data_IF_697119228399
#
_entry.id   IF_697119228399
#
_cell.length_a   1.000
_cell.length_b   1.000
_cell.length_c   1.000
_cell.angle_alpha   90.00
_cell.angle_beta   90.00
_cell.angle_gamma   90.00
#
_symmetry.space_group_name_H-M   'P 1'
#
loop_
_entity.id
_entity.type
_entity.pdbx_description
1 polymer ?
#
# COMPACT_ATOMS: atom_id res chain seq x y z
N UNK A 1 16.74 -29.31 6.45
CA UNK A 1 17.72 -28.50 5.83
C UNK A 1 17.25 -27.23 6.89
N UNK A 2 18.41 -25.98 7.35
CA UNK A 2 18.51 -25.52 8.08
C UNK A 2 17.65 -24.11 6.95
N UNK A 3 16.59 -23.55 7.19
CA UNK A 3 16.07 -22.48 6.87
C UNK A 3 16.34 -21.25 6.54
N UNK A 4 16.69 -20.39 5.60
CA UNK A 4 17.17 -19.23 5.51
C UNK A 4 16.42 -18.16 6.25
N UNK A 5 16.98 -17.47 7.28
CA UNK A 5 16.57 -16.50 8.10
C UNK A 5 16.21 -15.27 6.80
N UNK A 6 15.33 -14.52 6.85
CA UNK A 6 14.23 -13.62 6.04
C UNK A 6 13.37 -13.25 6.99
N UNK A 7 13.96 -11.15 7.02
CA UNK A 7 13.12 -10.16 7.93
C UNK A 7 12.38 -9.48 6.48
N UNK A 8 11.29 -9.03 7.00
CA UNK A 8 10.16 -8.43 6.44
C UNK A 8 9.35 -6.93 7.53
N UNK A 9 9.51 -6.22 6.92
CA UNK A 9 8.69 -5.14 7.28
C UNK A 9 6.78 -4.89 6.88
N UNK A 10 5.93 -4.88 7.53
CA UNK A 10 4.45 -5.18 7.07
C UNK A 10 3.86 -3.38 7.78
N UNK A 11 3.32 -2.76 6.37
CA UNK A 11 2.74 -1.67 6.83
C UNK A 11 1.26 -1.99 5.99
N UNK A 12 0.50 -1.74 6.34
CA UNK A 12 -1.06 -1.85 5.42
C UNK A 12 -1.99 -0.56 6.35
N UNK A 13 -3.07 -0.24 5.17
CA UNK A 13 -4.10 0.40 5.40
C UNK A 13 -5.27 -0.55 6.23
N UNK A 14 -5.18 -2.36 6.13
CA UNK A 14 -6.28 -2.53 6.33
C UNK A 14 -5.26 -4.18 7.44
N UNK A 15 -6.64 -4.34 8.16
CA UNK A 15 -5.85 -5.63 8.74
C UNK A 15 -4.86 -6.85 8.15
N UNK A 16 -3.85 -7.04 8.76
CA UNK A 16 -2.87 -8.18 7.64
C UNK A 16 -2.59 -9.03 8.83
N UNK A 17 -3.43 -9.09 9.95
CA UNK A 17 -2.28 -10.37 10.84
C UNK A 17 -2.89 -11.81 10.35
N UNK A 18 -3.96 -12.16 9.23
CA UNK A 18 -4.19 -13.50 8.57
C UNK A 18 -2.44 -13.47 7.95
N UNK A 19 -2.09 -12.68 6.52
CA UNK A 19 -1.27 -12.63 6.00
C UNK A 19 -0.04 -13.15 6.91
N UNK A 20 0.17 -12.30 8.18
CA UNK A 20 1.16 -12.42 9.20
C UNK A 20 1.56 -13.80 9.68
N UNK A 21 0.29 -14.43 10.35
CA UNK A 21 -0.16 -15.30 10.90
C UNK A 21 0.72 -16.66 9.60
N UNK A 22 0.07 -16.71 8.57
CA UNK A 22 0.36 -17.53 7.34
C UNK A 22 1.94 -17.48 6.97
N UNK A 23 2.52 -16.19 6.84
CA UNK A 23 4.00 -16.46 6.46
C UNK A 23 4.62 -16.70 7.65
N UNK A 24 4.36 -16.56 9.10
CA UNK A 24 5.20 -16.80 10.04
C UNK A 24 5.03 -18.69 10.11
N UNK A 25 3.74 -19.03 9.70
CA UNK A 25 3.79 -21.06 9.47
C UNK A 25 3.96 -21.73 8.09
N UNK A 26 4.58 -20.51 7.69
CA UNK A 26 5.27 -20.72 5.77
C UNK A 26 6.62 -21.75 6.24
N UNK A 27 6.71 -23.21 5.77
CA UNK A 27 7.79 -23.25 5.28
C UNK A 27 8.87 -23.38 4.68
N UNK A 28 9.05 -22.38 3.53
CA UNK A 28 10.00 -21.67 2.77
C UNK A 28 11.00 -21.02 3.35
N UNK A 29 10.86 -19.87 4.45
CA UNK A 29 11.74 -19.59 5.16
C UNK A 29 11.87 -19.58 6.38
N UNK A 30 12.87 -18.58 7.43
CA UNK A 30 12.56 -18.69 8.75
C UNK A 30 12.30 -16.85 8.84
N UNK A 31 10.98 -16.49 8.97
CA UNK A 31 10.52 -15.01 8.66
C UNK A 31 10.59 -14.75 10.17
N UNK A 32 11.40 -13.76 10.16
CA UNK A 32 11.50 -12.30 11.17
C UNK A 32 10.30 -11.35 10.81
N UNK A 33 9.35 -11.24 11.42
CA UNK A 33 8.09 -10.45 10.95
C UNK A 33 8.01 -8.95 11.79
N UNK A 34 7.97 -8.10 11.35
CA UNK A 34 7.87 -7.16 11.96
C UNK A 34 6.53 -6.30 11.37
N UNK A 35 5.71 -5.70 12.06
CA UNK A 35 4.21 -5.02 11.80
C UNK A 35 3.89 -4.07 12.90
N UNK A 36 3.50 -2.91 11.88
CA UNK A 36 2.76 -1.78 12.57
C UNK A 36 1.40 -2.01 12.68
N UNK A 37 0.64 -1.53 13.42
CA UNK A 37 -0.59 -1.30 13.60
C UNK A 37 -1.08 -0.95 12.14
N UNK A 38 -2.26 -1.30 11.63
CA UNK A 38 -3.34 -0.72 10.56
C UNK A 38 -3.57 0.49 10.20
N UNK A 39 -3.12 1.04 9.29
CA UNK A 39 -4.11 2.59 9.14
C UNK A 39 -2.81 3.41 9.85
N UNK A 40 -1.76 2.83 9.96
CA UNK A 40 -0.72 3.69 9.79
C UNK A 40 0.40 4.12 9.37
N UNK A 41 0.14 3.93 8.32
CA UNK A 41 1.07 3.89 6.86
C UNK A 41 2.08 5.15 6.83
N UNK A 42 1.05 6.37 6.60
CA UNK A 42 1.40 8.05 6.39
C UNK A 42 2.98 8.10 7.67
N UNK A 43 2.03 7.55 8.85
CA UNK A 43 2.76 7.99 10.22
C UNK A 43 3.93 7.24 10.39
N UNK A 44 3.97 5.96 10.02
CA UNK A 44 5.11 4.93 9.99
C UNK A 44 6.07 5.38 8.46
N UNK A 45 5.64 6.01 7.60
CA UNK A 45 6.43 6.34 6.58
C UNK A 45 7.54 7.54 6.47
N UNK A 46 6.91 8.37 7.11
CA UNK A 46 7.13 9.91 7.28
C UNK A 46 8.02 10.08 9.02
N UNK A 47 8.02 8.83 9.80
CA UNK A 47 8.77 8.98 10.85
C UNK A 47 9.95 8.62 10.88
N UNK A 48 10.67 8.91 10.50
CA UNK A 48 12.38 7.93 10.34
C UNK A 48 12.71 7.43 11.70
N UNK A 49 12.21 7.75 12.60
CA UNK A 49 12.74 7.09 13.78
C UNK A 49 11.63 6.49 14.41
N UNK A 50 10.43 5.75 13.74
CA UNK A 50 9.86 4.35 14.20
C UNK A 50 10.62 3.33 14.42
N UNK A 51 10.07 2.56 15.44
CA UNK A 51 11.16 1.14 15.96
C UNK A 51 11.33 0.28 14.81
N UNK A 52 10.31 0.40 13.78
CA UNK A 52 10.54 -0.90 12.63
C UNK A 52 11.89 -0.25 11.56
N UNK A 53 12.84 1.15 11.75
CA UNK A 53 13.17 1.57 10.92
C UNK A 53 14.49 1.39 11.36
N UNK A 54 14.92 0.87 12.82
CA UNK A 54 16.10 0.94 13.90
C UNK A 54 17.35 -0.13 12.98
N UNK A 55 16.90 -1.30 12.14
CA UNK A 55 17.29 -2.10 11.75
C UNK A 55 17.26 -2.34 10.16
N UNK A 56 17.53 -2.53 9.00
CA UNK A 56 17.81 -2.82 7.77
C UNK A 56 16.59 -4.32 7.95
N UNK A 57 15.88 -4.42 6.83
CA UNK A 57 15.33 -5.78 6.74
C UNK A 57 15.54 -6.15 5.37
N UNK A 58 15.19 -7.30 4.79
CA UNK A 58 15.35 -7.99 3.46
C UNK A 58 13.95 -7.19 2.79
N UNK A 59 12.99 -7.22 3.07
CA UNK A 59 11.46 -6.89 2.85
C UNK A 59 11.16 -6.03 3.31
N UNK A 60 10.38 -4.81 2.74
CA UNK A 60 9.28 -3.98 3.49
C UNK A 60 8.07 -3.82 2.39
N UNK A 61 7.22 -4.63 3.05
CA UNK A 61 5.63 -5.07 2.51
C UNK A 61 4.99 -3.49 2.71
N UNK A 62 4.18 -2.74 1.49
CA UNK A 62 3.63 -1.42 1.70
C UNK A 62 2.58 -1.95 1.07
N UNK A 63 1.32 -2.82 2.44
CA UNK A 63 0.03 -3.08 1.24
C UNK A 63 -1.31 -2.36 2.06
N UNK A 64 -1.41 -1.39 0.58
CA UNK A 64 -2.37 0.27 1.06
C UNK A 64 -3.71 -0.65 0.48
N UNK A 65 -4.73 0.38 0.34
CA UNK A 65 -5.80 0.69 -0.57
C UNK A 65 -5.79 1.88 -1.05
N UNK A 66 -6.45 2.29 -2.41
CA UNK A 66 -6.69 3.66 -3.00
C UNK A 66 -6.90 4.85 -2.50
N UNK A 67 -7.85 4.43 -1.61
CA UNK A 67 -8.95 5.48 -0.77
C UNK A 67 -7.89 5.59 0.30
N UNK A 68 -6.96 4.94 1.03
CA UNK A 68 -6.13 5.15 1.91
C UNK A 68 -5.19 5.79 1.53
N UNK A 69 -4.82 5.94 0.79
CA UNK A 69 -3.92 7.16 -0.32
C UNK A 69 -3.81 8.26 -0.57
N UNK A 70 -5.29 8.28 -1.11
CA UNK A 70 -5.93 9.54 -1.64
C UNK A 70 -7.75 9.85 -1.04
N UNK A 71 -8.03 10.87 -0.28
CA UNK A 71 -8.68 11.01 0.18
C UNK A 71 -10.10 11.77 -1.38
N UNK A 72 -9.59 12.06 -2.33
CA UNK A 72 -9.75 12.18 -3.58
C UNK A 72 -10.31 10.94 -4.41
N UNK A 73 -9.47 9.60 -4.01
CA UNK A 73 -10.09 8.33 -4.64
C UNK A 73 -11.58 7.90 -3.75
N UNK A 74 -11.15 8.12 -3.09
CA UNK A 74 -12.26 7.87 -1.24
C UNK A 74 -13.64 8.57 -2.28
N UNK A 75 -13.76 9.87 -2.37
CA UNK A 75 -14.73 10.84 -3.08
C UNK A 75 -15.45 9.91 -4.33
N UNK A 76 -14.39 9.75 -5.22
CA UNK A 76 -14.62 8.89 -6.47
C UNK A 76 -15.48 7.64 -6.21
N UNK A 77 -15.13 6.75 -5.01
CA UNK A 77 -16.30 5.36 -4.73
C UNK A 77 -17.13 6.07 -4.30
N UNK A 78 -17.37 7.23 -3.61
CA UNK A 78 -18.51 7.32 -2.85
C UNK A 78 -19.84 7.96 -3.97
N UNK A 79 -19.06 8.09 -5.38
CA UNK A 79 -19.72 8.96 -6.73
C UNK A 79 -19.83 10.17 -6.56
N UNK A 80 -19.07 10.68 -6.02
CA UNK A 80 -18.72 12.35 -5.63
C UNK A 80 -18.13 12.82 -6.95
N UNK A 81 -17.98 14.13 -7.23
CA UNK A 81 -17.20 14.80 -7.65
C UNK A 81 -16.03 14.90 -7.41
N UNK A 82 -14.50 14.75 -8.25
CA UNK A 82 -13.39 14.60 -7.81
C UNK A 82 -12.36 15.85 -8.82
N UNK A 83 -11.37 15.69 -7.92
CA UNK A 83 -10.29 16.52 -9.00
C UNK A 83 -9.10 15.10 -9.15
N UNK A 84 -8.93 14.42 -10.31
CA UNK A 84 -7.92 14.16 -10.75
C UNK A 84 -6.70 14.29 -10.75
N UNK A 85 -6.42 15.88 -10.40
CA UNK A 85 -4.91 16.40 -10.45
C UNK A 85 -4.68 16.45 -8.72
N UNK A 86 -5.47 16.13 -7.96
CA UNK A 86 -5.32 16.03 -7.06
C UNK A 86 -4.57 14.79 -6.46
N UNK A 87 -5.78 13.47 -6.99
CA UNK A 87 -5.67 12.37 -6.79
C UNK A 87 -3.65 11.87 -7.30
N UNK A 88 -3.25 12.32 -8.49
CA UNK A 88 -2.39 12.67 -9.09
C UNK A 88 -0.78 13.08 -7.80
N UNK A 89 -1.03 14.14 -7.29
CA UNK A 89 -0.63 14.68 -6.50
C UNK A 89 0.02 13.90 -5.26
N UNK A 90 -1.43 13.26 -4.28
CA UNK A 90 -1.42 12.20 -3.33
C UNK A 90 -0.69 11.05 -3.41
N UNK A 91 -0.43 10.39 -4.94
CA UNK A 91 0.16 9.46 -5.09
C UNK A 91 1.98 10.14 -5.65
N UNK A 92 2.02 10.95 -6.39
CA UNK A 92 3.63 11.66 -6.08
C UNK A 92 3.75 11.66 -4.03
N UNK A 93 2.99 11.93 -3.51
CA UNK A 93 3.50 12.15 -2.14
C UNK A 93 3.51 10.60 -1.90
N UNK A 94 2.51 9.81 -1.81
CA UNK A 94 3.18 8.68 -1.42
C UNK A 94 4.30 7.74 -1.51
N UNK A 95 4.66 8.03 -3.19
CA UNK A 95 5.69 7.52 -3.72
C UNK A 95 6.96 8.34 -3.64
N UNK A 96 7.31 9.42 -3.28
CA UNK A 96 8.25 10.30 -2.13
C UNK A 96 8.54 9.81 -0.96
N UNK A 97 7.35 9.14 -0.17
CA UNK A 97 7.59 8.54 1.24
C UNK A 97 7.72 7.16 0.88
N UNK A 98 7.96 6.41 0.42
CA UNK A 98 8.63 5.12 -0.33
C UNK A 98 9.67 4.91 -0.62
N UNK A 99 9.98 6.00 -1.10
CA UNK A 99 12.02 6.45 -1.79
C UNK A 99 12.58 6.91 -0.60
N UNK A 100 11.68 8.00 0.40
CA UNK A 100 12.29 8.21 1.85
C UNK A 100 13.00 6.67 2.61
N UNK A 101 12.05 5.37 2.99
CA UNK A 101 12.41 4.33 3.40
C UNK A 101 12.99 3.41 2.83
N UNK A 102 13.66 3.54 1.22
CA UNK A 102 14.74 2.43 0.91
C UNK A 102 15.52 2.41 1.45
N UNK A 103 16.46 3.00 1.95
CA UNK A 103 17.47 3.05 3.31
C UNK A 103 18.01 1.50 4.58
N UNK A 104 16.02 1.40 4.16
CA UNK A 104 15.84 0.56 5.58
C UNK A 104 15.68 -0.90 5.03
N UNK A 105 15.53 -1.11 3.70
CA UNK A 105 15.26 -2.54 3.28
C UNK A 105 15.57 -2.69 1.66
N UNK A 106 16.36 -3.96 1.50
CA UNK A 106 16.90 -4.39 0.44
C UNK A 106 15.83 -4.32 -0.75
N UNK A 107 14.79 -4.55 -0.66
CA UNK A 107 13.60 -4.89 -1.67
C UNK A 107 12.68 -4.14 -1.03
N UNK A 108 11.57 -3.30 -1.88
CA UNK A 108 10.11 -2.25 -1.42
C UNK A 108 8.94 -3.30 -1.81
N UNK A 109 8.09 -3.45 -1.56
CA UNK A 109 7.40 -4.50 -2.21
C UNK A 109 5.90 -3.55 -2.24
N UNK A 110 5.57 -2.84 -3.29
CA UNK A 110 4.06 -2.42 -3.16
C UNK A 110 3.22 -3.00 -4.44
N UNK A 111 2.03 -3.49 -3.76
CA UNK A 111 1.08 -4.51 -4.75
C UNK A 111 0.15 -3.53 -5.38
N UNK A 112 -0.15 -3.92 -6.48
CA UNK A 112 -1.07 -2.89 -7.52
C UNK A 112 -2.19 -2.86 -6.47
N UNK A 113 -2.99 -1.77 -6.69
CA UNK A 113 -4.19 -1.32 -6.02
C UNK A 113 -5.33 -1.81 -7.20
N UNK A 114 -6.62 -2.78 -6.94
CA UNK A 114 -7.46 -3.40 -7.30
C UNK A 114 -8.75 -2.87 -6.61
N UNK A 115 -10.30 -3.13 -7.35
CA UNK A 115 -11.05 -2.31 -6.74
C UNK A 115 -11.53 -3.52 -6.18
N UNK A 116 -12.37 -3.53 -5.13
CA UNK A 116 -12.70 -4.10 -4.31
C UNK A 116 -14.14 -4.71 -4.36
N UNK A 117 -15.09 -4.19 -5.73
CA UNK A 117 -15.97 -4.43 -6.58
C UNK A 117 -15.85 -3.69 -8.05
N UNK A 118 -16.37 -4.73 -8.87
CA UNK A 118 -16.97 -3.93 -10.24
C UNK A 118 -17.75 -3.24 -10.02
N UNK A 119 -17.49 -1.56 -9.75
CA UNK A 119 -18.39 -1.16 -9.57
C UNK A 119 -19.41 0.06 -10.29
N UNK A 120 -19.07 -0.62 -11.84
CA UNK A 120 -19.25 0.19 -12.82
C UNK A 120 -19.89 -0.74 -14.01
N UNK A 121 -21.98 0.07 -14.31
CA UNK A 121 -22.51 -1.29 -15.05
C UNK A 121 -22.43 -1.00 -16.23
N UNK A 122 -21.41 -0.05 -16.57
CA UNK A 122 -20.94 0.60 -18.19
C UNK A 122 -19.65 0.46 -18.45
N UNK A 123 -18.84 -0.02 -19.27
CA UNK A 123 -16.97 0.37 -19.59
C UNK A 123 -17.27 1.49 -19.64
N UNK A 124 -18.06 2.38 -20.88
CA UNK A 124 -18.06 4.26 -20.73
C UNK A 124 -18.03 4.86 -19.95
N UNK A 125 -18.62 4.68 -18.79
CA UNK A 125 -18.37 5.21 -17.22
C UNK A 125 -17.43 4.97 -16.58
N UNK A 126 -17.10 3.60 -17.07
CA UNK A 126 -15.51 3.08 -15.73
C UNK A 126 -14.52 3.79 -16.26
N UNK A 127 -14.85 4.58 -17.52
CA UNK A 127 -13.54 4.88 -18.15
C UNK A 127 -13.63 6.79 -18.53
N UNK A 128 -14.98 7.07 -17.71
CA UNK A 128 -15.49 8.44 -18.28
C UNK A 128 -14.15 9.57 -17.28
N UNK A 129 -13.85 10.69 -18.34
CA UNK A 129 -12.64 11.11 -17.51
C UNK A 129 -13.51 12.27 -16.04
N UNK A 130 -12.80 12.10 -15.03
CA UNK A 130 -13.26 12.98 -13.56
C UNK A 130 -13.99 12.17 -12.92
N UNK A 131 -14.67 10.77 -13.37
CA UNK A 131 -15.78 9.94 -12.72
C UNK A 131 -15.75 8.54 -12.61
N UNK A 132 -14.85 7.70 -13.78
CA UNK A 132 -14.41 6.49 -14.03
C UNK A 132 -13.28 6.07 -12.85
N UNK A 133 -14.07 5.68 -12.31
CA UNK A 133 -12.76 4.88 -11.04
C UNK A 133 -12.16 3.88 -12.11
N UNK A 134 -12.19 3.63 -12.42
CA UNK A 134 -11.30 2.27 -14.16
C UNK A 134 -9.98 3.36 -14.11
N UNK A 135 -10.56 4.51 -15.24
CA UNK A 135 -10.17 6.04 -15.71
C UNK A 135 -8.71 6.21 -14.12
N UNK A 136 -9.46 6.66 -12.97
CA UNK A 136 -8.79 6.98 -12.45
C UNK A 136 -7.52 6.42 -11.18
N UNK A 137 -7.94 4.77 -11.47
CA UNK A 137 -7.29 4.00 -10.49
C UNK A 137 -6.07 4.24 -11.35
N UNK A 138 -5.71 3.66 -12.64
CA UNK A 138 -5.19 3.58 -13.62
C UNK A 138 -3.86 4.77 -13.74
N UNK A 139 -4.09 5.88 -12.85
CA UNK A 139 -3.06 6.66 -12.93
C UNK A 139 -2.52 6.60 -11.49
N UNK A 140 -3.17 5.95 -10.25
CA UNK A 140 -2.70 5.35 -9.28
C UNK A 140 -1.64 4.04 -9.57
N UNK A 141 -2.20 2.83 -10.13
CA UNK A 141 -0.80 2.55 -10.42
C UNK A 141 0.36 2.48 -11.50
#
# INVERSE_FOLDING_TARGET
MKKNKVSINIISSFNHANFVSLLKNSSSFDWEVNEVDYNQVFQTLTNSNAKMWKQRVNITLIWTTPESISSEFQKLQNKNAVNSDLIKKDVDYFCSCIRSIKKYSDIVLVPNWILKQPNESSLAFAYSKGFGLEYNLSFMN
#
